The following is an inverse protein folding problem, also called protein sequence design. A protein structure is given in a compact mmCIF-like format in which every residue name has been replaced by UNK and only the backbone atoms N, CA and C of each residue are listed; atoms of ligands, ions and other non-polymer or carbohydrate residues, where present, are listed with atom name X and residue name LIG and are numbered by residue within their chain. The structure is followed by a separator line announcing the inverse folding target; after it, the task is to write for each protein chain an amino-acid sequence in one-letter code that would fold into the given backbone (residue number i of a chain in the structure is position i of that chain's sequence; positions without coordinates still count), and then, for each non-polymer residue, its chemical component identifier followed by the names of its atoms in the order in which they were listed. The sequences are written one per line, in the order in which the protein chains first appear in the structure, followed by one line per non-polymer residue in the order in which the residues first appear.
data_IF_614738473813
#
_entry.id   IF_614738473813
#
_cell.length_a   1.000
_cell.length_b   1.000
_cell.length_c   1.000
_cell.angle_alpha   90.00
_cell.angle_beta   90.00
_cell.angle_gamma   90.00
#
_symmetry.space_group_name_H-M   'P 1'
#
loop_
_entity.id
_entity.type
_entity.pdbx_description
1 polymer ?
#
# COMPACT_ATOMS: atom_id res chain seq x y z
N UNK A 1 -1.71 -65.43 86.06
CA UNK A 1 -2.20 -66.08 84.94
C UNK A 1 -1.83 -64.93 83.65
N UNK A 2 -0.70 -65.68 83.18
CA UNK A 2 -0.80 -65.22 81.63
C UNK A 2 -1.11 -64.48 80.58
N UNK A 3 -1.58 -63.38 80.41
CA UNK A 3 -2.71 -62.92 79.57
C UNK A 3 -2.40 -63.16 78.36
N UNK A 4 -3.71 -63.90 77.45
CA UNK A 4 -3.43 -64.83 76.33
C UNK A 4 -3.03 -63.72 75.15
N UNK A 5 -2.40 -64.24 73.77
CA UNK A 5 -1.97 -63.50 72.85
C UNK A 5 -2.77 -62.96 72.08
N UNK A 6 -4.17 -63.70 72.39
CA UNK A 6 -5.09 -62.76 71.59
C UNK A 6 -5.74 -61.33 72.39
N UNK A 7 -5.84 -61.44 74.00
CA UNK A 7 -6.05 -60.15 74.65
C UNK A 7 -5.22 -59.00 74.54
N UNK A 8 -3.97 -59.68 74.14
CA UNK A 8 -2.79 -58.52 74.05
C UNK A 8 -3.43 -58.01 72.56
N UNK A 9 -3.70 -58.64 71.82
CA UNK A 9 -3.76 -58.61 70.38
C UNK A 9 -5.42 -57.16 70.26
N UNK A 10 -6.56 -57.37 71.25
CA UNK A 10 -7.34 -56.91 71.13
C UNK A 10 -7.29 -55.91 72.33
N UNK A 11 -6.60 -55.51 72.87
CA UNK A 11 -6.10 -54.34 74.02
C UNK A 11 -5.09 -53.20 73.25
N UNK A 12 -4.30 -54.06 71.99
CA UNK A 12 -4.01 -52.97 70.96
C UNK A 12 -4.11 -52.49 69.80
N UNK A 13 -4.87 -53.39 68.90
CA UNK A 13 -5.85 -53.46 67.88
C UNK A 13 -7.16 -53.54 68.48
N UNK A 14 -7.80 -52.69 68.61
CA UNK A 14 -9.23 -51.89 68.81
C UNK A 14 -9.60 -51.41 67.61
N UNK A 15 -11.02 -52.24 67.33
CA UNK A 15 -11.24 -51.82 65.99
C UNK A 15 -11.20 -50.13 65.38
N UNK A 16 -11.24 -49.60 66.62
CA UNK A 16 -11.27 -48.15 66.36
C UNK A 16 -9.80 -47.51 66.00
N UNK A 17 -8.92 -48.18 66.14
CA UNK A 17 -7.67 -48.05 65.79
C UNK A 17 -7.59 -48.24 64.62
N UNK A 18 -7.93 -49.57 64.07
CA UNK A 18 -7.91 -49.96 62.90
C UNK A 18 -8.37 -49.13 61.37
N UNK A 19 -9.92 -48.62 61.89
CA UNK A 19 -10.58 -47.97 61.19
C UNK A 19 -9.92 -46.87 61.07
N UNK A 20 -9.34 -45.62 62.63
CA UNK A 20 -8.86 -44.68 62.29
C UNK A 20 -7.06 -44.70 61.23
N UNK A 21 -6.44 -45.76 61.50
CA UNK A 21 -5.34 -46.19 60.63
C UNK A 21 -5.81 -45.94 59.12
N UNK A 22 -6.86 -47.05 58.77
CA UNK A 22 -6.98 -46.80 57.39
C UNK A 22 -7.42 -45.68 57.03
N UNK A 23 -8.32 -44.80 57.22
CA UNK A 23 -8.65 -43.54 57.11
C UNK A 23 -7.76 -42.20 56.96
N UNK A 24 -6.77 -42.77 57.96
CA UNK A 24 -5.55 -41.56 57.99
C UNK A 24 -4.81 -42.32 56.59
N UNK A 25 -4.47 -43.76 56.17
CA UNK A 25 -3.56 -44.51 55.12
C UNK A 25 -4.13 -43.83 53.93
N UNK A 26 -5.88 -43.78 54.29
CA UNK A 26 -6.77 -43.19 52.62
C UNK A 26 -6.34 -41.66 52.30
N UNK A 27 -6.38 -40.80 53.16
CA UNK A 27 -6.39 -39.11 52.76
C UNK A 27 -5.01 -39.27 53.20
N UNK A 28 -3.60 -39.65 53.26
CA UNK A 28 -2.46 -39.65 52.70
C UNK A 28 -1.98 -39.85 51.21
N UNK A 29 -3.04 -41.04 50.75
CA UNK A 29 -3.24 -41.33 49.23
C UNK A 29 -3.48 -39.99 48.38
N UNK A 30 -5.10 -39.80 49.07
CA UNK A 30 -5.79 -39.07 47.91
C UNK A 30 -5.60 -37.82 47.45
N UNK A 31 -5.27 -37.14 49.23
CA UNK A 31 -4.63 -35.38 49.12
C UNK A 31 -3.27 -35.00 48.10
N UNK A 32 -2.67 -35.92 47.84
CA UNK A 32 -1.56 -35.65 47.22
C UNK A 32 -1.91 -35.95 45.74
N UNK A 33 -2.82 -36.66 45.52
CA UNK A 33 -2.84 -37.34 44.16
C UNK A 33 -4.44 -36.20 43.59
N UNK A 34 -5.28 -35.50 44.92
CA UNK A 34 -6.27 -34.73 44.13
C UNK A 34 -5.58 -33.28 43.99
N UNK A 35 -4.70 -33.06 44.74
CA UNK A 35 -3.59 -31.71 44.39
C UNK A 35 -3.02 -31.59 43.14
N UNK A 36 -2.22 -33.01 43.06
CA UNK A 36 -2.07 -33.38 41.47
C UNK A 36 -2.76 -33.34 39.96
N UNK A 37 -4.04 -33.93 40.71
CA UNK A 37 -5.10 -33.60 39.60
C UNK A 37 -5.61 -31.80 39.61
N UNK A 38 -5.57 -31.75 40.56
CA UNK A 38 -6.44 -30.52 40.99
C UNK A 38 -5.46 -28.51 39.90
N UNK A 39 -4.46 -28.96 39.79
CA UNK A 39 -2.64 -28.82 39.19
C UNK A 39 -2.78 -29.14 37.89
N UNK A 40 -2.97 -30.19 37.23
CA UNK A 40 -3.21 -30.24 36.00
C UNK A 40 -3.71 -29.31 35.37
N UNK A 41 -3.67 -28.21 34.87
CA UNK A 41 -4.22 -27.13 33.85
C UNK A 41 -4.82 -28.48 32.57
N UNK A 42 -5.93 -28.56 32.83
CA UNK A 42 -7.08 -28.65 31.31
C UNK A 42 -6.47 -27.99 30.26
N UNK A 43 -5.03 -27.94 29.87
CA UNK A 43 -4.19 -27.62 28.52
C UNK A 43 -4.93 -28.21 27.66
N UNK A 44 -6.46 -27.34 27.10
CA UNK A 44 -6.83 -27.47 25.83
C UNK A 44 -5.99 -26.31 24.85
N UNK A 45 -4.57 -27.13 24.58
CA UNK A 45 -4.13 -26.18 23.63
C UNK A 45 -4.06 -27.59 22.37
N UNK A 46 -5.82 -26.71 21.61
CA UNK A 46 -6.03 -27.24 20.25
C UNK A 46 -4.71 -26.80 19.40
N UNK A 47 -4.11 -27.83 18.91
CA UNK A 47 -3.06 -28.32 18.04
C UNK A 47 -3.03 -27.18 16.70
N UNK A 48 -4.47 -26.74 16.49
CA UNK A 48 -4.91 -25.65 15.65
C UNK A 48 -4.22 -24.58 15.41
N UNK A 49 -3.80 -24.20 16.47
CA UNK A 49 -3.68 -22.71 16.71
C UNK A 49 -1.64 -22.49 16.01
N UNK A 50 -0.98 -23.57 16.07
CA UNK A 50 0.05 -23.87 14.86
C UNK A 50 -0.66 -23.94 13.37
N UNK A 51 -1.08 -22.73 13.03
CA UNK A 51 -1.27 -23.07 11.48
C UNK A 51 0.16 -22.79 11.15
N UNK A 52 1.04 -23.56 10.53
CA UNK A 52 2.04 -24.09 9.42
C UNK A 52 1.59 -23.06 8.31
N UNK A 53 1.45 -22.12 8.30
CA UNK A 53 1.17 -21.52 6.93
C UNK A 53 1.77 -22.30 5.79
N UNK A 54 0.97 -23.14 4.77
CA UNK A 54 1.47 -24.11 4.29
C UNK A 54 2.44 -23.34 3.14
N UNK A 55 3.42 -23.30 2.74
CA UNK A 55 4.70 -22.65 1.94
C UNK A 55 4.18 -22.99 0.55
N UNK A 56 3.60 -21.10 0.38
CA UNK A 56 3.06 -20.74 -1.02
C UNK A 56 3.63 -21.53 -2.30
N UNK A 57 2.85 -22.48 -2.84
CA UNK A 57 3.38 -23.26 -3.71
C UNK A 57 3.17 -22.32 -4.70
N UNK A 58 5.05 -21.95 -5.02
CA UNK A 58 5.10 -20.81 -6.47
C UNK A 58 5.48 -21.94 -7.37
N UNK A 59 4.47 -21.83 -8.71
CA UNK A 59 5.02 -22.62 -9.86
C UNK A 59 6.76 -22.55 -10.33
N UNK A 60 6.90 -23.21 -11.29
CA UNK A 60 8.45 -23.15 -11.56
C UNK A 60 8.13 -21.99 -12.82
N UNK A 61 9.16 -21.02 -12.41
CA UNK A 61 9.09 -19.52 -13.28
C UNK A 61 9.06 -19.83 -14.59
N UNK A 62 7.41 -19.32 -14.80
CA UNK A 62 7.06 -19.11 -16.56
C UNK A 62 6.92 -17.52 -16.63
N UNK A 63 8.12 -16.79 -17.00
CA UNK A 63 8.17 -15.15 -17.12
C UNK A 63 7.36 -15.44 -19.03
N UNK A 64 6.76 -14.06 -19.07
CA UNK A 64 6.29 -13.29 -20.21
C UNK A 64 7.28 -13.29 -21.19
N UNK A 65 7.36 -13.44 -22.18
CA UNK A 65 8.06 -13.61 -23.60
C UNK A 65 8.03 -12.00 -24.09
N UNK A 66 7.45 -11.30 -23.69
CA UNK A 66 7.57 -9.75 -24.23
C UNK A 66 8.29 -8.88 -22.98
N UNK A 67 9.02 -7.83 -23.57
CA UNK A 67 9.37 -6.83 -22.71
C UNK A 67 7.87 -6.54 -21.63
N UNK A 68 8.29 -6.51 -20.82
CA UNK A 68 7.53 -5.46 -19.10
C UNK A 68 7.00 -3.80 -19.87
N UNK A 69 6.29 -3.36 -19.97
CA UNK A 69 5.91 -2.23 -19.37
C UNK A 69 4.83 -1.36 -18.63
N UNK A 70 5.29 -0.61 -18.31
CA UNK A 70 4.70 0.06 -17.21
C UNK A 70 3.79 1.53 -18.30
N UNK A 71 2.54 1.41 -18.06
CA UNK A 71 0.99 2.43 -18.76
C UNK A 71 0.92 3.02 -17.44
N UNK A 72 1.16 3.05 -16.44
CA UNK A 72 0.48 4.01 -15.63
C UNK A 72 0.93 3.63 -14.19
N UNK A 73 1.23 4.68 -13.35
CA UNK A 73 1.32 4.50 -12.08
C UNK A 73 0.02 5.35 -11.39
N UNK A 74 -1.31 4.73 -10.44
CA UNK A 74 -2.15 5.69 -10.24
C UNK A 74 -2.19 6.67 -9.46
N UNK A 75 -0.82 7.40 -8.41
CA UNK A 75 -0.39 8.10 -7.84
C UNK A 75 0.77 8.48 -7.87
N UNK A 76 1.30 9.89 -8.29
CA UNK A 76 2.57 10.00 -8.78
C UNK A 76 2.99 10.94 -7.91
N UNK A 77 2.36 11.05 -6.59
CA UNK A 77 3.05 11.20 -5.27
C UNK A 77 2.13 10.03 -4.30
N UNK A 78 2.96 10.52 -2.90
CA UNK A 78 2.80 9.68 -1.91
C UNK A 78 4.01 9.87 -0.53
N UNK A 79 3.71 9.48 0.35
CA UNK A 79 4.87 9.15 1.58
C UNK A 79 5.16 7.71 2.07
N UNK A 80 6.20 7.56 2.62
CA UNK A 80 6.56 5.82 2.99
C UNK A 80 5.46 5.52 3.75
N UNK A 81 4.89 4.17 3.04
CA UNK A 81 4.27 3.02 3.59
C UNK A 81 2.96 3.32 2.90
N UNK A 82 2.73 4.40 2.28
CA UNK A 82 1.59 4.60 0.95
C UNK A 82 1.62 3.49 0.10
N UNK A 83 0.36 2.73 -0.22
CA UNK A 83 0.37 1.94 -1.91
C UNK A 83 0.28 2.64 -3.12
N UNK A 84 1.09 2.64 -3.76
CA UNK A 84 1.00 2.51 -5.26
C UNK A 84 0.58 1.58 -6.29
N UNK A 85 -0.12 1.84 -6.73
CA UNK A 85 -0.93 1.08 -8.25
C UNK A 85 0.06 0.95 -9.22
N UNK A 86 1.01 0.18 -9.85
CA UNK A 86 1.30 0.30 -11.10
C UNK A 86 0.21 -0.82 -12.23
N UNK A 87 0.09 0.20 -13.13
CA UNK A 87 -0.09 -0.65 -14.41
C UNK A 87 0.07 -0.69 -15.34
N UNK A 88 0.17 -2.01 -15.82
CA UNK A 88 0.87 -2.30 -17.81
C UNK A 88 0.66 -3.47 -17.78
N UNK A 89 1.95 -3.99 -18.35
CA UNK A 89 1.57 -5.88 -18.62
C UNK A 89 2.98 -6.31 -18.92
N UNK A 90 2.95 -7.68 -18.82
CA UNK A 90 4.10 -8.38 -19.07
C UNK A 90 4.96 -8.86 -17.62
N UNK A 91 4.44 -8.50 -16.65
CA UNK A 91 4.85 -8.26 -15.05
C UNK A 91 4.91 -9.83 -14.35
N UNK A 92 4.46 -10.61 -15.70
CA UNK A 92 4.25 -12.52 -15.16
C UNK A 92 3.02 -12.77 -13.86
N UNK A 93 2.06 -13.88 -14.23
CA UNK A 93 1.30 -14.08 -12.68
C UNK A 93 2.24 -13.83 -11.32
N UNK A 94 2.91 -14.18 -11.42
CA UNK A 94 4.17 -14.35 -10.23
C UNK A 94 4.98 -13.58 -10.36
N UNK A 95 5.70 -12.94 -9.01
CA UNK A 95 7.53 -12.33 -8.92
C UNK A 95 8.44 -13.15 -9.44
N UNK A 96 8.17 -14.63 -8.94
CA UNK A 96 9.42 -15.11 -8.75
C UNK A 96 10.89 -14.17 -8.80
N UNK A 97 11.55 -14.09 -9.50
CA UNK A 97 12.89 -13.22 -9.34
C UNK A 97 12.62 -12.49 -9.83
N UNK A 98 11.86 -11.34 -9.97
CA UNK A 98 11.25 -10.08 -10.64
C UNK A 98 11.15 -9.32 -9.64
N UNK A 99 11.36 -8.02 -9.61
CA UNK A 99 11.79 -7.20 -8.71
C UNK A 99 10.87 -5.61 -9.18
N UNK A 100 10.46 -5.17 -8.28
CA UNK A 100 9.78 -3.61 -8.32
C UNK A 100 10.51 -2.88 -7.61
N UNK A 101 10.79 -1.64 -7.75
CA UNK A 101 11.66 -0.34 -7.25
C UNK A 101 10.61 1.00 -7.36
N UNK A 102 10.65 1.45 -6.25
CA UNK A 102 9.40 2.84 -5.90
C UNK A 102 10.20 3.96 -5.72
N UNK A 103 10.54 5.19 -6.35
CA UNK A 103 10.99 6.09 -5.18
C UNK A 103 12.31 5.97 -5.52
N UNK A 104 13.51 5.11 -6.38
CA UNK A 104 14.14 4.61 -6.56
C UNK A 104 15.03 3.56 -5.44
N UNK A 105 14.16 3.36 -4.63
CA UNK A 105 14.42 1.90 -4.06
C UNK A 105 13.42 0.58 -4.08
N UNK A 106 14.46 -0.59 -3.94
CA UNK A 106 14.19 -2.09 -4.48
C UNK A 106 12.63 -2.05 -3.61
N UNK A 107 11.81 -2.62 -3.43
CA UNK A 107 10.68 -2.51 -2.80
C UNK A 107 10.84 -4.58 -1.93
N UNK A 108 10.65 -4.36 -1.03
CA UNK A 108 10.73 -5.81 0.23
C UNK A 108 10.08 -6.31 -0.42
N UNK A 109 9.61 -7.74 -0.38
CA UNK A 109 8.68 -8.87 -0.58
C UNK A 109 7.84 -8.66 0.13
N UNK A 110 7.31 -8.18 1.30
CA UNK A 110 6.72 -7.48 2.69
C UNK A 110 5.90 -6.29 2.24
N UNK A 111 6.59 -5.58 1.43
CA UNK A 111 6.00 -4.13 0.58
C UNK A 111 5.70 -4.34 -0.53
N UNK A 112 5.39 -5.56 -1.04
CA UNK A 112 4.46 -6.08 -2.53
C UNK A 112 3.22 -6.52 -2.30
N UNK A 113 2.08 -5.58 -2.06
CA UNK A 113 0.87 -6.27 -1.62
C UNK A 113 0.04 -7.13 -2.51
N UNK A 114 0.35 -6.77 -3.60
CA UNK A 114 -0.30 -7.76 -5.09
C UNK A 114 0.76 -7.44 -5.95
N UNK A 115 1.07 -9.11 -7.02
CA UNK A 115 1.64 -9.36 -7.92
C UNK A 115 0.36 -9.80 -9.00
N UNK A 116 0.83 -9.09 -10.10
CA UNK A 116 -0.39 -9.84 -11.41
C UNK A 116 0.80 -9.98 -12.71
N UNK A 117 0.11 -10.27 -13.39
CA UNK A 117 0.67 -9.82 -15.24
C UNK A 117 0.65 -8.16 -15.50
N UNK A 118 -0.53 -7.53 -14.89
CA UNK A 118 -0.78 -6.55 -15.14
C UNK A 118 -0.79 -5.26 -14.03
N UNK A 119 -0.87 -5.98 -13.23
CA UNK A 119 -1.25 -5.01 -11.83
C UNK A 119 -0.03 -5.11 -11.09
N UNK A 120 0.65 -4.22 -10.20
CA UNK A 120 1.25 -4.62 -8.82
C UNK A 120 0.93 -3.58 -8.06
N UNK A 121 0.35 -4.00 -6.72
CA UNK A 121 0.47 -2.81 -6.09
C UNK A 121 1.54 -3.11 -4.57
N UNK A 122 2.41 -2.19 -4.31
CA UNK A 122 3.22 -2.01 -3.53
C UNK A 122 3.62 -0.57 -2.93
N UNK A 123 3.68 -1.05 -1.36
CA UNK A 123 3.72 -0.03 -0.66
C UNK A 123 5.42 0.79 -1.39
N UNK A 124 5.17 2.01 -0.87
CA UNK A 124 6.87 3.20 -1.16
C UNK A 124 7.67 2.89 0.23
N UNK A 125 8.70 1.97 -0.48
CA UNK A 125 9.78 1.63 0.65
C UNK A 125 10.47 2.90 1.78
N UNK A 126 10.83 2.02 3.06
CA UNK A 126 11.59 3.28 3.86
C UNK A 126 12.38 3.11 3.09
N UNK A 127 13.08 4.67 2.94
CA UNK A 127 14.23 5.63 2.07
C UNK A 127 14.29 5.89 0.98
N UNK A 128 12.97 5.94 0.61
CA UNK A 128 12.33 5.98 -0.72
C UNK A 128 12.22 7.82 -0.89
N UNK A 129 13.00 8.32 -2.05
CA UNK A 129 13.35 9.22 -2.62
C UNK A 129 12.31 9.91 -3.66
N UNK A 130 11.90 11.22 -3.61
CA UNK A 130 11.55 11.55 -5.44
C UNK A 130 11.87 10.88 -6.35
N UNK A 131 11.45 9.81 -7.10
CA UNK A 131 12.22 9.40 -8.40
C UNK A 131 11.50 8.44 -8.89
N UNK A 132 12.38 7.56 -9.61
CA UNK A 132 11.90 6.48 -10.80
C UNK A 132 10.97 5.27 -9.98
N UNK A 133 9.77 5.24 -10.73
CA UNK A 133 9.01 3.74 -10.47
C UNK A 133 9.57 3.24 -11.65
N UNK A 134 9.96 1.62 -11.41
CA UNK A 134 10.49 0.09 -12.29
C UNK A 134 10.37 -0.85 -12.00
N UNK A 135 10.09 -1.68 -12.69
CA UNK A 135 10.05 -3.44 -12.67
C UNK A 135 10.76 -4.02 -13.53
N UNK A 136 12.15 -4.76 -12.98
CA UNK A 136 12.82 -5.66 -13.94
C UNK A 136 11.97 -7.42 -13.79
N UNK A 137 11.69 -7.78 -14.77
CA UNK A 137 11.03 -9.21 -14.84
C UNK A 137 11.95 -9.79 -16.10
N UNK A 138 12.41 -10.59 -15.43
CA UNK A 138 13.77 -11.64 -16.25
C UNK A 138 14.78 -10.68 -17.16
N UNK A 139 15.49 -10.04 -15.90
CA UNK A 139 16.23 -9.49 -16.73
C UNK A 139 15.72 -8.18 -17.68
N UNK A 140 14.55 -7.94 -17.72
CA UNK A 140 13.85 -6.99 -18.50
C UNK A 140 13.53 -5.85 -17.87
N UNK A 141 14.10 -4.46 -17.76
CA UNK A 141 13.87 -3.50 -17.53
C UNK A 141 12.46 -2.21 -17.68
N UNK A 142 11.58 -2.18 -17.19
CA UNK A 142 10.16 -1.21 -17.76
C UNK A 142 10.39 0.16 -16.72
N UNK A 143 10.64 1.08 -17.49
CA UNK A 143 10.43 2.66 -16.41
C UNK A 143 8.90 3.15 -16.96
N UNK A 144 8.71 3.42 -15.69
CA UNK A 144 7.37 4.67 -15.89
C UNK A 144 7.87 5.98 -16.34
N UNK A 145 7.06 6.51 -17.00
CA UNK A 145 7.81 7.52 -18.03
C UNK A 145 8.09 8.92 -16.82
N UNK A 146 6.89 8.76 -15.44
CA UNK A 146 7.17 9.81 -14.55
C UNK A 146 8.37 10.00 -13.66
N UNK A 147 7.33 10.47 -12.13
CA UNK A 147 8.42 10.26 -11.39
C UNK A 147 7.26 10.51 -10.16
N UNK A 148 7.69 9.69 -8.85
CA UNK A 148 7.26 9.93 -7.92
C UNK A 148 7.68 10.53 -7.11
N UNK A 149 6.39 11.86 -6.59
CA UNK A 149 6.97 12.96 -5.76
C UNK A 149 6.83 12.85 -4.83
N UNK A 150 7.50 12.28 -3.61
CA UNK A 150 7.76 12.29 -1.81
C UNK A 150 7.05 13.81 -1.59
N UNK A 151 5.88 13.76 -0.67
CA UNK A 151 5.38 15.08 -0.41
C UNK A 151 5.44 15.57 0.93
N UNK A 152 5.08 16.39 1.21
CA UNK A 152 5.19 17.74 2.77
C UNK A 152 3.92 18.31 2.74
N UNK A 153 2.86 17.83 3.09
CA UNK A 153 1.53 18.68 3.20
C UNK A 153 1.56 20.62 3.19
N UNK A 154 2.66 20.49 4.30
CA UNK A 154 3.33 21.98 4.86
C UNK A 154 3.76 22.79 3.89
N UNK A 155 4.91 22.14 2.88
CA UNK A 155 6.00 22.64 2.15
C UNK A 155 5.93 22.42 0.88
N UNK A 156 4.96 21.60 0.43
CA UNK A 156 4.71 20.89 -1.42
C UNK A 156 3.69 21.76 -1.89
N UNK A 157 3.94 22.22 -3.07
CA UNK A 157 2.89 22.73 -3.95
C UNK A 157 1.73 21.95 -3.93
N UNK A 158 0.47 22.04 -3.91
CA UNK A 158 -0.88 21.36 -3.87
C UNK A 158 -1.30 21.84 -5.62
N UNK A 159 -1.18 20.95 -6.31
CA UNK A 159 -2.12 20.63 -7.72
C UNK A 159 -3.70 20.03 -6.84
N UNK A 160 -4.60 20.18 -7.94
CA UNK A 160 -5.91 20.06 -7.88
C UNK A 160 -6.56 20.32 -9.21
N UNK A 161 -8.08 19.54 -8.81
CA UNK A 161 -8.93 19.86 -10.27
C UNK A 161 -10.40 20.64 -9.19
N UNK A 162 -10.54 21.29 -10.32
CA UNK A 162 -11.61 22.28 -9.66
C UNK A 162 -12.81 22.52 -10.47
N UNK A 163 -13.91 22.20 -9.95
CA UNK A 163 -14.94 22.33 -10.95
C UNK A 163 -15.55 24.20 -10.72
N UNK A 164 -15.59 24.34 -12.33
CA UNK A 164 -15.75 25.95 -12.16
C UNK A 164 -16.77 26.14 -12.73
N UNK A 165 -17.50 25.51 -13.90
CA UNK A 165 -18.96 25.72 -14.19
C UNK A 165 -19.67 24.32 -14.97
N UNK A 166 -20.62 24.23 -15.44
CA UNK A 166 -21.06 23.16 -16.21
C UNK A 166 -19.85 22.55 -17.45
N UNK A 167 -19.67 21.04 -17.61
CA UNK A 167 -18.69 21.26 -18.40
C UNK A 167 -17.04 21.61 -18.40
N UNK A 168 -16.83 22.48 -17.53
CA UNK A 168 -15.07 23.01 -17.28
C UNK A 168 -14.77 23.06 -15.36
N UNK A 169 -13.16 22.72 -15.81
CA UNK A 169 -12.56 21.99 -14.80
C UNK A 169 -11.53 22.88 -14.85
N UNK A 170 -11.22 23.96 -14.03
CA UNK A 170 -9.62 24.02 -13.80
C UNK A 170 -8.90 23.17 -13.13
N UNK A 171 -7.30 23.06 -13.74
CA UNK A 171 -6.05 22.72 -13.53
C UNK A 171 -6.37 24.14 -12.64
N UNK A 172 -5.80 24.09 -11.28
CA UNK A 172 -4.82 24.95 -10.52
C UNK A 172 -3.65 23.93 -9.75
N UNK A 173 -2.95 25.50 -9.31
CA UNK A 173 -2.06 24.83 -8.20
C UNK A 173 -1.80 26.07 -6.86
N UNK A 174 -1.01 25.75 -5.84
CA UNK A 174 -1.11 26.48 -4.84
C UNK A 174 0.33 26.21 -3.59
N UNK A 175 0.65 27.54 -3.41
CA UNK A 175 2.01 26.74 -2.51
C UNK A 175 3.05 26.75 -4.22
N UNK A 176 2.95 27.23 -4.98
CA UNK A 176 3.61 26.70 -6.19
C UNK A 176 5.05 27.49 -6.36
N UNK A 177 5.68 28.92 -5.37
CA UNK A 177 6.91 29.46 -5.56
C UNK A 177 8.04 28.83 -5.94
N UNK A 178 8.91 29.65 -6.94
CA UNK A 178 10.14 28.77 -7.34
C UNK A 178 9.39 28.18 -9.21
N UNK A 179 8.25 28.18 -9.16
CA UNK A 179 8.02 27.18 -10.48
C UNK A 179 8.16 27.75 -11.59
N UNK A 180 8.39 27.64 -12.58
CA UNK A 180 8.38 28.27 -14.14
C UNK A 180 7.71 27.34 -15.28
N UNK A 181 8.06 26.09 -15.13
CA UNK A 181 7.19 25.56 -15.84
C UNK A 181 7.00 23.81 -15.50
N UNK A 182 6.20 23.39 -16.22
CA UNK A 182 5.96 21.48 -15.86
C UNK A 182 5.03 21.16 -16.83
N UNK A 183 4.55 20.10 -16.71
CA UNK A 183 3.90 19.15 -17.50
C UNK A 183 2.82 18.16 -16.33
N UNK A 184 1.58 18.18 -16.97
CA UNK A 184 0.73 17.93 -16.36
C UNK A 184 0.27 16.54 -17.51
N UNK A 185 -0.39 15.81 -16.85
CA UNK A 185 -0.72 14.35 -17.71
C UNK A 185 -2.45 13.97 -17.32
N UNK A 186 -3.16 14.18 -18.10
CA UNK A 186 -4.46 13.98 -17.76
C UNK A 186 -5.87 13.06 -18.07
N UNK A 187 -6.44 12.22 -17.48
CA UNK A 187 -6.83 10.97 -17.99
C UNK A 187 -8.72 11.86 -18.20
N UNK A 188 -9.17 11.31 -19.30
CA UNK A 188 -10.60 11.45 -19.50
C UNK A 188 -11.06 10.34 -20.57
N UNK A 189 -12.70 10.54 -20.94
CA UNK A 189 -13.26 9.61 -21.11
C UNK A 189 -13.68 10.04 -22.71
N UNK A 190 -14.27 11.11 -22.56
CA UNK A 190 -14.86 11.71 -23.89
C UNK A 190 -14.30 12.72 -24.76
N UNK A 191 -14.74 12.98 -25.82
CA UNK A 191 -13.98 14.03 -26.89
C UNK A 191 -15.06 15.39 -27.16
N UNK A 192 -14.62 16.61 -27.79
CA UNK A 192 -13.17 16.96 -27.90
C UNK A 192 -12.85 17.65 -26.08
N UNK A 193 -11.61 17.62 -25.71
CA UNK A 193 -10.89 17.70 -24.64
C UNK A 193 -10.27 19.26 -25.42
N UNK A 194 -10.78 20.31 -24.48
CA UNK A 194 -10.06 21.79 -25.12
C UNK A 194 -9.34 22.18 -24.00
N UNK A 195 -8.06 22.50 -24.14
CA UNK A 195 -7.38 23.30 -23.01
C UNK A 195 -7.20 24.87 -23.09
N UNK A 196 -7.63 25.21 -22.55
CA UNK A 196 -7.55 27.66 -22.43
C UNK A 196 -6.70 27.64 -21.23
N UNK A 197 -5.63 27.80 -21.95
CA UNK A 197 -3.98 28.32 -20.68
C UNK A 197 -5.25 29.64 -19.53
N UNK A 198 -4.38 29.87 -18.51
CA UNK A 198 -4.53 30.86 -17.81
C UNK A 198 -3.66 32.04 -18.05
N UNK A 199 -4.02 32.97 -17.12
CA UNK A 199 -3.43 34.26 -17.83
C UNK A 199 -2.17 34.40 -18.03
N UNK A 200 -0.91 33.70 -16.92
CA UNK A 200 0.26 34.13 -16.91
C UNK A 200 0.86 32.50 -17.28
N UNK A 201 0.23 31.83 -17.90
CA UNK A 201 0.39 30.21 -18.40
C UNK A 201 0.34 29.80 -20.00
N UNK A 202 1.52 29.73 -20.41
CA UNK A 202 1.72 29.53 -22.41
C UNK A 202 1.32 27.71 -21.60
N UNK A 203 0.89 27.41 -22.74
CA UNK A 203 0.99 25.97 -23.26
C UNK A 203 1.70 25.62 -24.56
N UNK A 204 2.78 24.50 -24.12
CA UNK A 204 4.04 24.77 -24.91
C UNK A 204 3.95 23.08 -26.43
N UNK A 205 3.17 22.15 -25.42
CA UNK A 205 2.86 21.52 -26.78
C UNK A 205 1.22 20.77 -25.86
N UNK A 206 0.62 19.94 -26.96
CA UNK A 206 -0.33 18.92 -26.41
C UNK A 206 -0.16 17.81 -26.96
N UNK A 207 -0.07 16.29 -26.10
CA UNK A 207 0.03 14.89 -26.86
C UNK A 207 -0.86 14.27 -26.26
N UNK A 208 -1.85 13.66 -27.22
CA UNK A 208 -2.86 12.39 -27.44
C UNK A 208 -2.23 11.45 -26.96
N UNK A 209 -2.33 10.51 -25.99
CA UNK A 209 -2.20 9.00 -25.93
C UNK A 209 -3.35 8.44 -25.26
N UNK A 210 -3.50 7.05 -24.32
CA UNK A 210 -3.97 6.18 -24.45
C UNK A 210 -3.00 4.74 -23.27
N UNK A 211 -4.30 4.83 -22.60
CA UNK A 211 -3.80 2.99 -21.54
C UNK A 211 -4.41 2.40 -21.38
N UNK A 212 -4.64 1.29 -20.62
CA UNK A 212 -5.56 0.32 -20.47
C UNK A 212 -6.65 1.07 -19.83
N UNK A 213 -6.63 1.81 -19.12
CA UNK A 213 -8.05 2.88 -18.52
C UNK A 213 -8.38 3.67 -18.89
N UNK A 214 -8.21 4.26 -20.14
CA UNK A 214 -8.69 5.42 -21.13
C UNK A 214 -7.60 6.45 -22.21
N UNK A 215 -8.21 7.34 -22.06
CA UNK A 215 -7.66 8.56 -22.66
C UNK A 215 -6.69 9.13 -21.91
N UNK A 216 -5.75 9.70 -22.61
CA UNK A 216 -5.33 10.44 -21.74
C UNK A 216 -4.54 11.56 -22.79
N UNK A 217 -3.99 12.88 -21.98
CA UNK A 217 -3.20 13.86 -22.40
C UNK A 217 -2.53 14.81 -21.90
N UNK A 218 -1.15 14.58 -22.41
CA UNK A 218 -0.36 15.07 -21.69
C UNK A 218 0.26 16.62 -22.12
N UNK A 219 0.30 17.59 -21.49
CA UNK A 219 0.23 19.21 -21.47
C UNK A 219 1.38 19.70 -20.90
N UNK A 220 2.08 20.30 -21.83
CA UNK A 220 3.65 20.75 -21.33
C UNK A 220 3.14 22.32 -21.02
N UNK A 221 3.49 23.01 -20.58
CA UNK A 221 3.25 24.57 -19.99
C UNK A 221 4.68 25.04 -19.20
N UNK A 222 4.88 26.71 -19.99
CA UNK A 222 5.85 26.98 -19.20
C UNK A 222 5.15 28.65 -18.52
N UNK A 223 5.27 29.21 -17.21
CA UNK A 223 4.43 30.43 -16.77
C UNK A 223 5.36 31.63 -17.43
N UNK A 224 4.64 32.70 -17.45
CA UNK A 224 5.32 33.68 -18.10
C UNK A 224 6.28 34.45 -17.16
N UNK A 225 6.22 34.33 -15.94
CA UNK A 225 7.14 34.33 -14.63
C UNK A 225 7.44 33.09 -14.19
N UNK A 226 7.89 33.67 -12.38
CA UNK A 226 7.81 32.59 -11.45
C UNK A 226 6.55 32.87 -10.67
N UNK A 227 6.14 31.41 -10.46
CA UNK A 227 4.47 31.26 -10.29
C UNK A 227 4.84 31.84 -8.60
N UNK A 228 3.82 31.98 -7.89
CA UNK A 228 3.96 33.04 -6.32
C UNK A 228 3.40 31.85 -5.77
N UNK A 229 3.68 31.62 -4.22
CA UNK A 229 2.71 30.66 -3.19
C UNK A 229 1.36 31.08 -3.73
N UNK A 230 0.77 31.86 -3.87
CA UNK A 230 -0.87 32.23 -4.15
C UNK A 230 -1.21 31.70 -5.15
N UNK A 231 -2.28 30.60 -5.03
CA UNK A 231 -3.55 30.08 -6.13
C UNK A 231 -3.74 30.76 -6.96
N UNK A 232 -2.67 29.85 -8.76
CA UNK A 232 -3.14 30.32 -9.54
C UNK A 232 -3.82 28.77 -10.75
N UNK A 233 -4.34 29.84 -11.39
CA UNK A 233 -4.92 28.33 -12.32
C UNK A 233 -4.08 28.38 -13.37
N UNK A 234 -3.65 27.42 -13.83
CA UNK A 234 -2.68 26.88 -14.73
C UNK A 234 -3.60 26.83 -16.28
N UNK A 235 -4.54 26.30 -15.97
CA UNK A 235 -5.37 26.37 -17.83
C UNK A 235 -6.92 25.92 -16.95
N UNK A 236 -7.95 26.22 -18.01
CA UNK A 236 -9.25 25.62 -18.08
C UNK A 236 -9.69 24.21 -19.18
N UNK A 237 -10.20 23.30 -18.83
CA UNK A 237 -10.28 22.30 -19.43
C UNK A 237 -11.92 21.99 -19.55
N UNK A 238 -12.23 22.87 -20.60
CA UNK A 238 -13.35 22.27 -21.55
C UNK A 238 -13.81 21.02 -21.74
N UNK A 239 -14.68 20.02 -21.03
CA UNK A 239 -15.17 18.91 -21.41
C UNK A 239 -16.79 18.77 -21.42
N UNK A 240 -17.16 18.31 -22.98
CA UNK A 240 -18.80 18.31 -23.01
C UNK A 240 -19.40 17.12 -22.72
N UNK A 241 -18.84 16.03 -22.22
CA UNK A 241 -19.32 14.35 -22.15
C UNK A 241 -19.56 14.72 -20.51
N UNK A 242 -20.41 13.67 -20.36
CA UNK A 242 -20.46 13.30 -18.81
C UNK A 242 -19.46 12.39 -18.87
N UNK A 243 -18.62 12.63 -17.65
CA UNK A 243 -17.64 11.65 -17.02
C UNK A 243 -16.57 11.97 -15.82
N UNK A 244 -15.59 11.27 -15.56
CA UNK A 244 -14.50 12.28 -14.60
C UNK A 244 -13.61 12.62 -15.61
N UNK A 245 -12.62 13.23 -15.23
CA UNK A 245 -11.07 14.16 -15.40
C UNK A 245 -10.53 14.10 -14.40
N UNK A 246 -9.30 13.17 -14.46
CA UNK A 246 -8.66 12.57 -13.27
C UNK A 246 -6.76 12.99 -13.61
N UNK A 247 -6.25 13.49 -12.35
CA UNK A 247 -4.95 13.75 -12.61
C UNK A 247 -4.26 12.89 -12.83
N UNK A 248 -3.03 12.23 -13.75
CA UNK A 248 -2.28 10.87 -13.69
C UNK A 248 -0.38 11.49 -13.51
N UNK A 249 0.03 12.46 -13.71
CA UNK A 249 0.72 13.24 -13.26
C UNK A 249 0.81 14.50 -13.85
N UNK A 250 2.06 15.13 -12.55
CA UNK A 250 1.90 15.86 -12.40
C UNK A 250 3.79 16.62 -12.60
N UNK A 251 4.23 17.92 -13.21
CA UNK A 251 5.80 17.92 -12.36
C UNK A 251 6.02 19.11 -12.94
N UNK A 252 6.69 20.15 -11.77
CA UNK A 252 6.63 20.99 -11.43
C UNK A 252 8.22 20.98 -12.14
N UNK A 253 8.99 22.32 -12.50
CA UNK A 253 9.96 22.74 -12.34
C UNK A 253 10.87 24.04 -12.15
N UNK A 254 11.69 24.53 -11.11
CA UNK A 254 12.06 25.63 -11.47
C UNK A 254 12.89 25.92 -12.10
N UNK A 255 13.59 26.88 -12.24
CA UNK A 255 14.13 28.04 -13.31
C UNK A 255 15.57 26.75 -13.42
N UNK A 256 16.09 26.46 -12.71
CA UNK A 256 17.63 25.61 -12.39
C UNK A 256 17.10 24.32 -12.90
N UNK A 257 16.05 24.22 -12.88
CA UNK A 257 15.51 22.43 -13.80
C UNK A 257 15.24 21.18 -12.48
N UNK A 258 15.09 21.91 -11.37
CA UNK A 258 14.82 21.11 -10.01
C UNK A 258 13.30 21.11 -10.47
N UNK A 259 12.66 19.55 -9.51
CA UNK A 259 11.62 19.26 -9.67
C UNK A 259 10.94 20.05 -8.24
N UNK A 260 10.10 20.36 -8.18
CA UNK A 260 8.79 20.59 -7.20
C UNK A 260 7.60 19.96 -6.86
N UNK A 261 8.62 19.63 -5.23
CA UNK A 261 7.42 18.35 -4.81
C UNK A 261 6.33 18.97 -5.05
N UNK A 262 5.19 18.06 -5.16
CA UNK A 262 3.68 18.00 -5.42
C UNK A 262 2.83 17.22 -4.75
N UNK A 263 1.88 17.40 -4.19
CA UNK A 263 0.66 16.55 -4.07
C UNK A 263 -0.47 16.74 -4.75
N UNK A 264 -1.52 16.03 -5.35
CA UNK A 264 -3.11 16.27 -5.51
C UNK A 264 -4.21 16.50 -4.44
N UNK A 265 -4.77 17.31 -4.28
CA UNK A 265 -6.14 17.41 -4.22
C UNK A 265 -6.90 17.93 -4.03
N UNK A 266 -8.41 17.90 -4.61
CA UNK A 266 -8.78 16.85 -5.36
C UNK A 266 -7.85 15.85 -6.89
N UNK A 267 -7.68 14.50 -5.93
CA UNK A 267 -6.99 13.73 -7.22
C UNK A 267 -7.69 14.19 -9.01
N UNK A 268 -9.16 13.98 -8.69
CA UNK A 268 -10.32 13.58 -9.79
C UNK A 268 -11.70 14.72 -9.46
N UNK A 269 -11.83 14.85 -10.36
CA UNK A 269 -13.18 15.81 -10.29
C UNK A 269 -14.26 14.59 -10.83
N UNK A 270 -15.76 14.85 -11.03
CA UNK A 270 -16.55 14.71 -11.91
C UNK A 270 -17.03 15.40 -12.91
N UNK A 271 -17.23 15.26 -14.10
CA UNK A 271 -17.56 16.12 -14.99
C UNK A 271 -18.91 16.14 -15.72
N UNK A 272 -20.17 17.09 -15.04
CA UNK A 272 -21.31 17.25 -15.69
C UNK A 272 -21.52 18.03 -16.29
N UNK A 273 -22.06 17.96 -17.74
CA UNK A 273 -22.57 19.00 -18.45
C UNK A 273 -23.67 19.97 -17.34
#
# INVERSE_FOLDING_TARGET
MAENFYERVNNTLTWKRIVGFNVILFLVMIIPLSIQLAQQDTENRSGAAGEVEAPVVTPPPNYPNSPPRIERVNAFFGKTGDTVVVLGANFGEYKWGSKVYVGNVEAMDSAIVRWSNSVLEVKIPDSARTGKVWVTVNGNRADWEGNLLLYDVTRSAQVGLRKVESGKVAVYVSNAAGTVRGMVELGYVSEPLIITPGDNVQVTAQTAGADSLGKKMQITWQAGGELTSTQTTLFTVSYPGIGSLELLRMEMFSASGGLIPVYANPLNVKVLP
#
